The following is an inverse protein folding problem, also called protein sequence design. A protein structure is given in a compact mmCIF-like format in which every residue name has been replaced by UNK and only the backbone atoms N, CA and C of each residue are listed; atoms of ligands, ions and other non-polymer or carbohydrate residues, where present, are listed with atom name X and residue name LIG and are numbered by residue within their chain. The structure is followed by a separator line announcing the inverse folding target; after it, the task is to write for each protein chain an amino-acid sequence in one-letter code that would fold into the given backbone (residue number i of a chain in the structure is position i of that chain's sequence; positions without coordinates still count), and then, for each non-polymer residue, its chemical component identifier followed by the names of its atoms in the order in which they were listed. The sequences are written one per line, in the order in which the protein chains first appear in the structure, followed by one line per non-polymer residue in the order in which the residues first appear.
data_IF_099742436444
#
_entry.id   IF_099742436444
#
_cell.length_a   1.000
_cell.length_b   1.000
_cell.length_c   1.000
_cell.angle_alpha   90.00
_cell.angle_beta   90.00
_cell.angle_gamma   90.00
#
_symmetry.space_group_name_H-M   'P 1'
#
loop_
_entity.id
_entity.type
_entity.pdbx_description
1 polymer ?
#
# COMPACT_ATOMS: atom_id res chain seq x y z
N UNK A 1 -18.47 19.00 6.67
CA UNK A 1 -17.05 18.74 6.12
C UNK A 1 -17.17 17.38 5.63
N UNK A 2 -17.32 16.45 4.81
CA UNK A 2 -17.66 14.75 5.14
C UNK A 2 -16.63 14.22 5.03
N UNK A 3 -15.88 13.86 6.14
CA UNK A 3 -14.57 13.43 5.92
C UNK A 3 -14.32 12.13 4.89
N UNK A 4 -13.73 11.98 3.71
CA UNK A 4 -13.76 11.45 2.89
C UNK A 4 -13.61 10.37 3.29
N UNK A 5 -15.17 8.91 2.78
CA UNK A 5 -14.53 7.39 3.21
C UNK A 5 -13.25 7.07 3.19
N UNK A 6 -12.31 7.13 3.86
CA UNK A 6 -11.40 6.18 3.82
C UNK A 6 -11.04 5.17 3.12
N UNK A 7 -10.74 5.15 1.72
CA UNK A 7 -11.16 3.63 0.90
C UNK A 7 -10.39 2.79 1.15
N UNK A 8 -10.22 1.74 1.96
CA UNK A 8 -9.31 0.53 2.40
C UNK A 8 -9.28 -0.11 0.96
N UNK A 9 -7.87 0.11 0.72
CA UNK A 9 -7.66 -1.51 -0.35
C UNK A 9 -6.59 -2.40 0.31
N UNK A 10 -6.62 -3.54 -0.69
CA UNK A 10 -6.45 -4.60 -0.48
C UNK A 10 -5.39 -4.52 -1.02
N UNK A 11 -4.38 -5.64 -0.34
CA UNK A 11 -3.13 -5.60 -0.75
C UNK A 11 -3.15 -5.97 -2.39
N UNK A 12 -3.59 -6.44 -3.19
CA UNK A 12 -3.50 -6.93 -4.61
C UNK A 12 -4.32 -5.23 -5.61
N UNK A 13 -5.06 -4.64 -4.66
CA UNK A 13 -5.45 -3.59 -5.64
C UNK A 13 -4.10 -2.35 -5.11
N UNK A 14 -3.62 -2.47 -4.38
CA UNK A 14 -2.06 -1.78 -3.65
C UNK A 14 -1.22 -2.60 -4.96
N UNK A 15 -0.87 -3.44 -5.28
CA UNK A 15 0.00 -4.09 -6.14
C UNK A 15 -0.45 -3.50 -7.53
N UNK A 16 -1.64 -3.58 -7.99
CA UNK A 16 -1.82 -3.00 -9.11
C UNK A 16 -2.06 -1.44 -8.98
N UNK A 17 -1.92 -0.82 -8.45
CA UNK A 17 -1.69 0.64 -8.42
C UNK A 17 -0.21 1.31 -8.32
N UNK A 18 0.79 0.41 -7.27
CA UNK A 18 2.11 1.10 -7.77
C UNK A 18 2.98 0.02 -7.88
N UNK A 19 2.79 -0.94 -8.77
CA UNK A 19 3.37 -1.84 -9.04
C UNK A 19 3.97 -3.37 -8.16
N UNK A 20 3.91 -2.91 -7.06
CA UNK A 20 4.73 -3.34 -5.83
C UNK A 20 4.01 -4.83 -5.27
N UNK A 21 5.05 -5.55 -5.88
CA UNK A 21 4.57 -6.81 -5.29
C UNK A 21 3.58 -7.41 -3.95
N UNK A 22 2.39 -8.12 -3.51
CA UNK A 22 2.13 -8.19 -2.47
C UNK A 22 2.85 -8.34 -1.17
N UNK A 23 4.00 -9.51 -1.53
CA UNK A 23 5.21 -9.63 -0.94
C UNK A 23 6.21 -8.08 -0.21
N UNK A 24 6.10 -7.67 -1.06
CA UNK A 24 6.53 -6.34 -0.63
C UNK A 24 5.79 -5.54 0.07
N UNK A 25 4.74 -5.44 0.63
CA UNK A 25 3.37 -4.84 0.77
C UNK A 25 3.54 -5.51 2.34
N UNK A 26 3.17 -7.05 2.24
CA UNK A 26 3.46 -7.82 3.23
C UNK A 26 4.79 -7.67 4.29
N UNK A 27 6.22 -7.34 3.60
CA UNK A 27 7.28 -7.10 4.46
C UNK A 27 7.29 -5.42 5.29
N UNK A 28 6.61 -4.87 4.31
CA UNK A 28 6.72 -3.31 4.79
C UNK A 28 5.63 -3.38 5.97
N UNK A 29 4.80 -3.90 6.02
CA UNK A 29 3.41 -4.31 7.43
C UNK A 29 4.55 -4.81 8.71
N UNK A 30 4.71 -6.14 8.27
CA UNK A 30 5.81 -6.84 9.01
C UNK A 30 6.92 -6.27 9.81
N UNK A 31 7.78 -5.27 9.35
CA UNK A 31 8.46 -4.20 9.73
C UNK A 31 8.16 -2.83 10.43
N UNK A 32 6.78 -2.48 10.40
CA UNK A 32 6.14 -1.54 10.75
C UNK A 32 6.45 -0.23 9.82
N UNK A 33 6.70 -0.38 8.41
CA UNK A 33 7.01 1.09 7.85
C UNK A 33 5.75 1.64 7.53
N UNK A 34 4.78 0.70 7.18
CA UNK A 34 2.84 1.15 7.19
C UNK A 34 2.15 1.24 7.89
N UNK A 35 1.24 2.26 7.91
CA UNK A 35 0.04 2.00 8.40
C UNK A 35 -0.92 0.96 7.22
N UNK A 36 -1.79 -0.34 8.71
CA UNK A 36 -2.34 -0.74 7.83
C UNK A 36 -3.33 -0.75 9.01
N UNK A 37 -4.93 -1.52 8.58
CA UNK A 37 -6.35 -1.67 8.41
C UNK A 37 -6.26 -3.28 9.08
N UNK A 38 -6.41 -4.66 9.95
CA UNK A 38 -7.04 -5.27 10.73
C UNK A 38 -8.28 -5.79 10.34
N UNK A 39 -8.82 -5.81 9.46
CA UNK A 39 -10.31 -6.60 9.37
C UNK A 39 -10.36 -8.38 9.40
N UNK A 40 -10.33 -8.54 10.30
CA UNK A 40 -10.30 -10.20 10.64
C UNK A 40 -8.37 -11.02 10.68
N UNK A 41 -8.74 -11.43 9.17
CA UNK A 41 -7.81 -12.18 8.78
C UNK A 41 -7.50 -11.24 7.60
N UNK A 42 -8.00 -10.20 7.09
CA UNK A 42 -7.52 -9.55 6.03
C UNK A 42 -6.86 -8.23 6.41
N UNK A 43 -5.82 -8.01 5.63
CA UNK A 43 -5.35 -6.83 5.72
C UNK A 43 -5.90 -5.65 4.76
N UNK A 44 -6.01 -4.41 5.09
CA UNK A 44 -6.33 -3.44 4.17
C UNK A 44 -5.20 -2.25 4.47
N UNK A 45 -5.22 -1.80 3.79
CA UNK A 45 -3.79 -0.21 3.35
C UNK A 45 -5.13 0.78 3.19
N UNK A 46 -5.37 1.52 4.34
CA UNK A 46 -5.97 2.88 3.69
C UNK A 46 -5.37 3.85 2.40
N UNK A 47 -6.21 4.05 1.77
CA UNK A 47 -5.96 4.85 0.78
C UNK A 47 -4.89 6.30 0.41
N UNK A 48 -4.84 6.88 1.40
CA UNK A 48 -4.20 7.86 2.46
C UNK A 48 -2.33 6.98 2.66
N UNK A 49 -2.48 6.37 3.04
CA UNK A 49 -0.61 5.49 2.76
C UNK A 49 -0.15 5.68 1.80
N UNK A 50 -1.03 4.80 0.57
CA UNK A 50 -0.91 5.18 -0.68
C UNK A 50 -0.17 6.62 -1.12
N UNK A 51 -0.97 7.32 -0.93
CA UNK A 51 -1.14 8.96 -2.26
C UNK A 51 0.44 9.35 -1.15
N UNK A 52 0.57 9.11 0.13
CA UNK A 52 2.24 9.80 0.84
C UNK A 52 3.12 8.92 0.79
N UNK A 53 3.14 7.70 0.09
CA UNK A 53 3.94 7.11 -0.01
C UNK A 53 4.82 7.49 -1.72
N UNK A 54 3.96 7.36 -2.67
CA UNK A 54 3.50 8.07 -3.92
C UNK A 54 4.86 10.01 -3.25
N UNK A 55 3.72 10.38 -2.58
CA UNK A 55 4.21 11.93 -2.28
C UNK A 55 5.52 11.96 -1.94
N UNK A 56 5.91 10.95 -1.44
CA UNK A 56 7.38 11.14 -0.64
C UNK A 56 7.71 10.57 -1.75
N UNK A 57 8.23 10.43 -2.45
CA UNK A 57 8.88 10.32 -3.96
C UNK A 57 9.49 8.63 -3.96
N UNK A 58 8.37 7.91 -3.94
CA UNK A 58 8.77 6.50 -4.13
C UNK A 58 8.91 5.97 -5.75
N UNK A 59 10.18 6.03 -6.03
CA UNK A 59 10.32 5.46 -7.04
C UNK A 59 10.42 3.76 -7.01
N UNK A 60 9.16 3.37 -7.51
CA UNK A 60 8.72 2.16 -7.90
C UNK A 60 10.42 0.92 -8.51
N UNK A 61 11.02 -0.28 -8.03
CA UNK A 61 11.97 -0.82 -8.24
C UNK A 61 12.09 -0.95 -10.15
N UNK A 62 13.15 -0.15 -10.25
CA UNK A 62 13.22 -0.77 -11.59
C UNK A 62 13.22 -1.96 -12.06
N UNK A 63 12.16 -2.49 -12.90
CA UNK A 63 12.10 -3.96 -13.45
C UNK A 63 13.56 -3.80 -14.41
N UNK A 64 14.39 -4.42 -14.34
CA UNK A 64 15.70 -4.62 -14.85
C UNK A 64 14.82 -6.06 -16.32
N UNK A 65 14.17 -5.55 -17.28
CA UNK A 65 13.44 -6.17 -18.19
C UNK A 65 14.65 -7.15 -18.86
N UNK A 66 14.92 -8.19 -18.77
CA UNK A 66 16.02 -9.16 -18.79
C UNK A 66 15.74 -9.98 -20.53
#
# INVERSE_FOLDING_TARGET
MYKTIQKLLTLRECESRTGRKVATWRKAIARREISFVRLGRSIRIPEEVLHQMIAQGYRPAIQDEK
#
